data_IF_359279261618
#
_entry.id   IF_359279261618
#
_cell.length_a   1.000
_cell.length_b   1.000
_cell.length_c   1.000
_cell.angle_alpha   90.00
_cell.angle_beta   90.00
_cell.angle_gamma   90.00
#
_symmetry.space_group_name_H-M   'P 1'
#
loop_
_entity.id
_entity.type
_entity.pdbx_description
1 polymer ?
#
# COMPACT_ATOMS: atom_id res chain seq x y z
N UNK A 1 21.55 -9.62 2.86
CA UNK A 1 21.74 -8.11 3.11
C UNK A 1 20.81 -7.10 2.46
N UNK A 2 20.56 -7.23 1.07
CA UNK A 2 19.38 -6.65 0.61
C UNK A 2 18.01 -6.52 1.25
N UNK A 3 17.23 -7.45 1.86
CA UNK A 3 16.08 -7.44 2.21
C UNK A 3 16.42 -6.22 3.61
N UNK A 4 17.15 -6.50 4.50
CA UNK A 4 17.16 -5.45 5.59
C UNK A 4 17.47 -4.45 5.16
N UNK A 5 18.58 -4.47 4.37
CA UNK A 5 18.96 -2.22 3.44
C UNK A 5 17.56 -1.78 2.95
N UNK A 6 16.38 -3.06 2.47
CA UNK A 6 15.28 -1.93 1.88
C UNK A 6 14.53 -1.62 3.06
N UNK A 7 14.31 -2.14 4.41
CA UNK A 7 13.72 -1.50 5.55
C UNK A 7 14.19 -0.53 5.57
N UNK A 8 15.64 -0.13 6.21
CA UNK A 8 16.38 1.24 6.63
C UNK A 8 15.54 2.20 5.60
N UNK A 9 15.37 3.49 6.58
CA UNK A 9 14.99 4.74 5.58
C UNK A 9 16.36 5.50 5.08
N UNK A 10 15.99 5.77 4.02
CA UNK A 10 17.60 6.32 3.57
C UNK A 10 17.36 7.86 2.82
N UNK A 11 18.33 8.81 2.51
CA UNK A 11 18.25 10.10 2.46
C UNK A 11 17.59 9.61 1.11
N UNK A 12 16.65 10.73 0.40
CA UNK A 12 16.60 10.90 -0.99
C UNK A 12 16.40 12.22 -1.46
N UNK A 13 17.89 12.75 -2.06
CA UNK A 13 17.47 13.96 -2.32
C UNK A 13 17.54 14.96 -0.93
N UNK A 14 16.12 15.97 -1.03
CA UNK A 14 15.85 16.48 0.31
C UNK A 14 15.09 16.04 1.10
N UNK A 15 14.71 14.68 0.86
CA UNK A 15 13.65 14.41 1.45
C UNK A 15 14.35 13.00 2.63
N UNK A 16 14.85 14.00 4.12
CA UNK A 16 15.40 12.70 4.97
C UNK A 16 14.67 11.88 5.58
N UNK A 17 15.17 10.93 6.03
CA UNK A 17 14.52 9.63 6.88
C UNK A 17 13.83 10.48 7.92
N UNK A 18 14.01 11.36 8.58
CA UNK A 18 13.16 12.45 9.46
C UNK A 18 11.66 12.40 8.72
N UNK A 19 11.97 13.37 7.88
CA UNK A 19 10.63 13.57 7.26
C UNK A 19 9.82 12.47 6.37
N UNK A 20 10.43 11.54 6.15
CA UNK A 20 10.27 10.20 5.92
C UNK A 20 8.99 9.77 6.72
N UNK A 21 9.72 9.65 8.07
CA UNK A 21 8.76 9.51 9.45
C UNK A 21 7.69 10.67 9.42
N UNK A 22 8.39 11.87 9.67
CA UNK A 22 6.84 12.37 10.00
C UNK A 22 5.92 12.43 8.89
N UNK A 23 6.23 11.87 7.88
CA UNK A 23 5.17 11.84 6.35
C UNK A 23 4.26 10.34 6.93
N UNK A 24 5.05 9.51 7.69
CA UNK A 24 4.12 8.33 7.77
C UNK A 24 3.68 8.71 8.76
N UNK A 25 4.05 9.10 9.99
CA UNK A 25 3.11 9.25 11.64
C UNK A 25 2.10 10.21 11.21
N UNK A 26 2.08 11.40 10.00
CA UNK A 26 1.09 12.42 10.09
C UNK A 26 -0.01 11.42 8.91
N UNK A 27 0.25 10.81 8.10
CA UNK A 27 -0.71 10.01 6.98
C UNK A 27 -1.08 8.86 8.13
N UNK A 28 -0.63 8.29 8.83
CA UNK A 28 -1.52 7.14 9.95
C UNK A 28 -2.37 8.27 10.98
N UNK A 29 -1.80 9.20 11.58
CA UNK A 29 -3.15 10.28 12.14
C UNK A 29 -3.88 11.05 11.29
N UNK A 30 -3.94 11.18 10.38
CA UNK A 30 -5.03 11.32 9.37
C UNK A 30 -5.70 10.29 9.11
N UNK A 31 -5.35 9.10 8.77
CA UNK A 31 -5.89 7.56 8.93
C UNK A 31 -7.15 7.41 9.88
N UNK A 32 -6.09 7.49 10.96
CA UNK A 32 -6.92 7.24 12.07
C UNK A 32 -8.31 8.24 12.71
N UNK A 33 -7.70 9.49 12.29
CA UNK A 33 -8.73 10.48 12.58
C UNK A 33 -9.91 10.09 11.80
N UNK A 34 -9.82 10.35 10.35
CA UNK A 34 -10.74 9.46 9.62
C UNK A 34 -11.68 8.82 9.52
N UNK A 35 -10.64 7.47 10.20
CA UNK A 35 -11.42 6.35 10.57
C UNK A 35 -12.15 6.18 11.74
N UNK A 36 -12.20 7.30 12.37
CA UNK A 36 -12.81 7.32 13.81
C UNK A 36 -13.62 7.90 13.49
N UNK A 37 -13.78 8.88 12.70
CA UNK A 37 -14.81 9.82 12.58
C UNK A 37 -16.08 9.41 11.70
N UNK A 38 -15.62 8.25 10.35
CA UNK A 38 -16.66 7.18 10.20
C UNK A 38 -17.52 6.35 11.11
N UNK A 39 -16.58 5.97 12.05
CA UNK A 39 -17.09 4.98 12.53
C UNK A 39 -18.02 5.04 13.20
N UNK A 40 -17.89 6.76 14.19
CA UNK A 40 -18.61 6.80 15.15
C UNK A 40 -20.17 7.74 14.17
N UNK A 41 -20.12 7.75 13.20
CA UNK A 41 -21.32 7.88 12.56
C UNK A 41 -21.61 6.86 11.74
N UNK A 42 -21.36 5.69 11.07
CA UNK A 42 -22.32 4.43 10.70
C UNK A 42 -21.64 3.20 11.19
N UNK A 43 -20.63 3.21 12.49
CA UNK A 43 -20.37 2.00 12.89
C UNK A 43 -19.49 1.08 11.98
N UNK A 44 -19.00 1.80 10.50
CA UNK A 44 -18.16 0.95 10.18
C UNK A 44 -16.45 2.15 9.79
N UNK A 45 -15.26 1.36 9.22
CA UNK A 45 -14.58 2.53 8.34
C UNK A 45 -14.65 1.97 7.04
N UNK A 46 -14.01 3.36 6.59
CA UNK A 46 -14.00 3.10 4.91
C UNK A 46 -15.40 2.75 4.20
N UNK A 47 -16.42 2.84 5.18
CA UNK A 47 -18.09 2.46 4.74
C UNK A 47 -18.44 1.36 4.55
N UNK A 48 -17.46 -0.02 4.69
CA UNK A 48 -17.47 -1.09 4.64
C UNK A 48 -16.71 -1.89 5.15
N UNK A 49 -15.59 -1.67 5.92
CA UNK A 49 -14.88 -2.62 6.58
C UNK A 49 -15.79 -2.67 8.40
N UNK A 50 -15.71 -3.07 9.04
CA UNK A 50 -15.34 -3.25 10.55
C UNK A 50 -14.18 -2.96 11.05
N UNK A 51 -14.29 -2.56 12.52
CA UNK A 51 -13.23 -2.07 13.13
C UNK A 51 -12.21 -2.65 13.31
N UNK A 52 -12.06 -4.13 13.75
CA UNK A 52 -11.61 -5.28 13.80
C UNK A 52 -11.04 -5.45 12.44
N UNK A 53 -11.00 -4.59 11.45
CA UNK A 53 -10.20 -5.17 9.98
C UNK A 53 -9.48 -3.37 10.22
N UNK A 54 -7.98 -4.19 11.05
CA UNK A 54 -7.23 -2.43 11.13
C UNK A 54 -6.70 -2.55 10.12
N UNK A 55 -7.58 -1.81 8.90
CA UNK A 55 -6.32 -0.87 8.18
C UNK A 55 -5.58 -0.28 8.06
N UNK A 56 -5.34 0.21 9.20
CA UNK A 56 -4.46 1.07 9.82
C UNK A 56 -2.90 0.74 9.50
N UNK A 57 -2.66 -0.15 9.16
CA UNK A 57 -0.99 -0.65 8.93
C UNK A 57 -1.01 -1.27 7.38
N UNK A 58 -2.17 -1.46 6.85
CA UNK A 58 -2.29 -2.03 5.44
C UNK A 58 -0.82 -1.85 4.82
N UNK A 59 -0.96 -0.59 4.07
CA UNK A 59 0.00 -0.15 3.17
C UNK A 59 1.41 -0.69 3.45
N UNK A 60 1.52 -0.40 4.95
CA UNK A 60 2.76 -0.94 5.47
C UNK A 60 3.33 -2.51 5.38
N UNK A 61 2.48 -3.36 6.04
CA UNK A 61 2.51 -4.35 5.81
C UNK A 61 2.33 -5.47 4.52
N UNK A 62 1.90 -4.48 3.94
CA UNK A 62 1.36 -4.88 2.40
C UNK A 62 2.91 -4.52 1.28
N UNK A 63 3.62 -3.83 1.82
CA UNK A 63 4.70 -3.43 0.93
C UNK A 63 6.11 -3.84 1.52
N UNK A 64 6.25 -4.38 2.94
CA UNK A 64 7.19 -5.37 3.73
C UNK A 64 7.00 -6.65 2.95
N UNK A 65 5.62 -7.04 2.82
CA UNK A 65 5.22 -8.54 1.94
C UNK A 65 6.01 -8.22 0.68
N UNK A 66 5.83 -7.20 -0.02
CA UNK A 66 5.67 -7.74 -1.68
C UNK A 66 7.00 -6.82 -1.93
N UNK A 67 7.15 -5.72 -1.84
CA UNK A 67 8.60 -5.00 -1.98
C UNK A 67 9.73 -5.75 -1.11
N UNK A 68 9.58 -5.59 0.17
CA UNK A 68 10.38 -5.99 0.77
C UNK A 68 10.81 -7.38 0.89
N UNK A 69 9.78 -8.44 0.77
CA UNK A 69 10.33 -10.05 0.87
C UNK A 69 10.57 -10.53 -0.50
N UNK A 70 9.00 -10.18 -1.03
CA UNK A 70 8.72 -11.17 -2.44
C UNK A 70 9.55 -10.30 -3.87
N UNK A 71 9.70 -9.12 -3.64
CA UNK A 71 10.50 -8.49 -4.51
C UNK A 71 11.82 -8.60 -4.93
N UNK A 72 12.45 -8.50 -3.67
CA UNK A 72 14.11 -8.74 -3.80
C UNK A 72 14.00 -10.30 -3.25
N UNK A 73 13.47 -11.14 -2.69
CA UNK A 73 13.34 -12.56 -2.76
C UNK A 73 13.77 -12.99 -3.89
N UNK A 74 12.79 -12.67 -4.62
CA UNK A 74 12.63 -13.07 -6.24
C UNK A 74 14.02 -12.21 -7.01
N UNK A 75 14.24 -11.28 -6.63
CA UNK A 75 16.23 -10.22 -7.18
C UNK A 75 17.23 -11.82 -7.13
N UNK A 76 16.86 -12.35 -5.84
CA UNK A 76 18.44 -13.21 -5.74
C UNK A 76 18.01 -14.30 -6.92
N UNK A 77 17.21 -14.93 -7.93
CA UNK A 77 17.16 -15.70 -8.57
C UNK A 77 16.28 -15.84 -9.78
N UNK A 78 15.84 -14.28 -10.20
CA UNK A 78 15.19 -13.91 -11.37
C UNK A 78 15.80 -12.51 -11.74
N UNK A 79 16.14 -12.42 -13.46
CA UNK A 79 15.63 -10.86 -13.51
C UNK A 79 14.89 -9.71 -13.16
N UNK A 80 15.31 -8.47 -12.83
CA UNK A 80 14.69 -7.54 -12.10
C UNK A 80 13.40 -7.08 -13.02
N UNK A 81 13.41 -7.37 -14.26
CA UNK A 81 11.55 -7.57 -15.04
C UNK A 81 11.00 -8.56 -14.50
N UNK A 82 11.42 -9.88 -14.74
CA UNK A 82 10.52 -10.88 -14.21
C UNK A 82 9.96 -10.39 -12.31
N UNK A 83 11.17 -10.46 -11.90
CA UNK A 83 10.83 -10.12 -10.07
C UNK A 83 9.45 -8.70 -10.11
N UNK A 84 9.40 -8.24 -10.62
CA UNK A 84 8.24 -6.77 -10.61
C UNK A 84 7.60 -7.45 -11.20
N UNK A 85 7.40 -8.24 -12.39
CA UNK A 85 5.98 -8.88 -13.00
C UNK A 85 5.23 -9.52 -11.61
N UNK A 86 6.38 -10.50 -11.73
CA UNK A 86 5.46 -11.97 -10.09
C UNK A 86 5.10 -11.22 -8.95
N UNK A 87 5.63 -9.84 -8.43
CA UNK A 87 5.66 -9.39 -7.30
C UNK A 87 4.38 -8.64 -7.64
N UNK A 88 4.22 -7.85 -8.24
CA UNK A 88 3.01 -6.94 -8.76
C UNK A 88 1.60 -7.88 -8.74
N UNK A 89 1.87 -8.84 -9.80
CA UNK A 89 0.94 -10.15 -9.88
C UNK A 89 0.10 -10.48 -8.54
N UNK A 90 0.78 -11.36 -7.35
CA UNK A 90 0.71 -11.53 -6.61
C UNK A 90 0.33 -10.50 -5.58
N UNK A 91 0.47 -9.60 -5.43
CA UNK A 91 0.34 -8.03 -5.25
C UNK A 91 -1.42 -8.17 -5.40
N UNK A 92 -1.68 -8.11 -6.71
CA UNK A 92 -2.79 -7.63 -7.45
C UNK A 92 -3.89 -9.19 -6.26
N UNK A 93 -3.53 -9.94 -6.77
CA UNK A 93 -4.15 -11.07 -6.06
C UNK A 93 -4.76 -11.37 -4.61
N UNK A 94 -3.41 -10.60 -3.73
CA UNK A 94 -3.45 -10.90 -2.71
C UNK A 94 -5.20 -9.79 -1.94
N UNK A 95 -5.05 -8.90 -3.47
CA UNK A 95 -6.46 -8.15 -2.94
C UNK A 95 -7.97 -9.20 -3.17
N UNK A 96 -8.12 -10.23 -3.56
CA UNK A 96 -9.16 -11.09 -3.68
C UNK A 96 -9.69 -11.50 -2.34
N UNK A 97 -9.22 -11.19 -1.68
CA UNK A 97 -9.89 -11.61 0.07
C UNK A 97 -10.96 -10.78 0.26
N UNK A 98 -10.58 -9.49 -0.53
CA UNK A 98 -11.89 -8.56 -0.45
C UNK A 98 -13.27 -9.14 -0.77
N UNK A 99 -13.47 -9.98 -1.45
CA UNK A 99 -14.87 -10.08 -2.21
C UNK A 99 -16.06 -10.29 -0.87
N UNK A 100 -15.32 -10.52 0.22
CA UNK A 100 -16.15 -10.39 1.94
C UNK A 100 -16.36 -9.12 1.89
N UNK A 101 -16.17 -8.03 1.48
CA UNK A 101 -16.30 -6.40 1.56
C UNK A 101 -16.63 -5.53 0.90
N UNK A 102 -16.82 -6.42 -0.56
CA UNK A 102 -17.02 -5.09 -1.71
C UNK A 102 -17.33 -6.35 -2.58
N UNK A 103 -18.04 -5.52 -3.82
CA UNK A 103 -18.71 -6.13 -4.76
C UNK A 103 -17.73 -7.17 -5.71
N UNK A 104 -18.09 -8.13 -6.62
CA UNK A 104 -17.12 -8.72 -7.37
C UNK A 104 -16.26 -7.73 -8.08
N UNK A 105 -17.24 -7.35 -8.95
CA UNK A 105 -16.91 -6.15 -9.65
C UNK A 105 -15.92 -5.09 -9.28
N UNK A 106 -15.70 -4.36 -8.29
CA UNK A 106 -15.08 -3.71 -7.19
C UNK A 106 -13.66 -4.61 -6.95
N UNK A 107 -13.68 -6.11 -6.64
CA UNK A 107 -12.44 -6.81 -6.33
C UNK A 107 -11.87 -7.18 -7.73
N UNK A 108 -12.31 -6.95 -9.17
CA UNK A 108 -11.80 -7.68 -10.22
C UNK A 108 -11.09 -6.28 -10.20
N UNK A 109 -12.32 -5.08 -10.51
CA UNK A 109 -11.22 -3.85 -10.60
C UNK A 109 -9.93 -3.29 -10.08
N UNK A 110 -10.15 -3.52 -8.39
CA UNK A 110 -9.03 -3.61 -7.73
C UNK A 110 -7.33 -4.90 -7.98
N UNK A 111 -7.77 -6.02 -7.93
CA UNK A 111 -7.01 -6.74 -8.63
C UNK A 111 -6.30 -6.62 -9.76
N UNK A 112 -7.35 -5.90 -11.15
CA UNK A 112 -6.58 -5.63 -11.73
C UNK A 112 -5.62 -4.21 -11.88
N UNK A 113 -6.01 -3.21 -10.78
CA UNK A 113 -5.32 -2.13 -10.86
C UNK A 113 -4.35 -2.24 -10.09
N UNK A 114 -4.42 -2.63 -9.12
CA UNK A 114 -3.23 -2.91 -8.19
C UNK A 114 -2.10 -3.93 -8.26
N UNK A 115 -2.67 -4.56 -9.76
CA UNK A 115 -1.63 -5.83 -10.36
C UNK A 115 -0.76 -5.72 -11.43
N UNK A 116 -1.68 -4.73 -12.22
CA UNK A 116 -0.94 -4.41 -13.79
C UNK A 116 -0.42 -2.83 -13.58
N UNK A 117 -1.13 -1.89 -12.94
CA UNK A 117 -0.56 -0.53 -12.20
C UNK A 117 0.05 0.20 -11.13
N UNK A 118 -0.59 -0.14 -9.77
CA UNK A 118 -0.18 0.37 -8.61
C UNK A 118 1.11 -0.60 -8.04
N UNK A 119 0.58 -1.67 -8.67
CA UNK A 119 1.90 -3.30 -8.70
C UNK A 119 3.27 -2.74 -8.87
N UNK A 120 3.53 -2.36 -10.06
CA UNK A 120 5.00 -1.92 -10.79
C UNK A 120 5.50 -0.44 -10.44
N UNK A 121 4.40 0.10 -10.55
CA UNK A 121 4.74 1.70 -9.84
C UNK A 121 5.37 1.38 -8.40
N UNK A 122 5.04 0.88 -7.46
CA UNK A 122 5.42 0.56 -6.43
C UNK A 122 6.79 -0.25 -6.17
N UNK A 123 6.77 -1.28 -7.11
CA UNK A 123 8.02 -1.84 -6.96
C UNK A 123 9.24 -0.91 -7.89
N UNK A 124 8.62 -0.02 -9.04
CA UNK A 124 9.92 1.03 -9.23
C UNK A 124 10.47 1.92 -9.13
N UNK A 125 9.19 2.63 -7.61
CA UNK A 125 9.68 3.38 -6.61
C UNK A 125 10.35 2.96 -5.43
N UNK A 126 10.54 1.44 -5.19
CA UNK A 126 11.56 0.77 -4.23
C UNK A 126 12.67 0.64 -5.15
N UNK A 127 12.92 0.15 -6.11
CA UNK A 127 14.03 0.16 -6.59
C UNK A 127 14.81 1.38 -6.73
N UNK A 128 14.02 2.49 -7.35
CA UNK A 128 15.13 3.36 -7.54
C UNK A 128 15.26 4.21 -6.08
N UNK A 129 14.29 3.97 -5.37
CA UNK A 129 14.71 5.01 -3.81
C UNK A 129 15.81 3.58 -3.05
N UNK A 130 15.97 2.31 -3.34
CA UNK A 130 16.70 1.40 -2.37
C UNK A 130 15.75 0.97 -1.55
N UNK A 131 14.55 1.70 -0.91
CA UNK A 131 13.97 1.55 0.11
C UNK A 131 12.11 1.41 0.04
N UNK A 132 11.78 0.69 0.88
CA UNK A 132 10.39 0.46 0.92
C UNK A 132 9.81 1.25 1.34
N UNK A 133 9.62 2.33 1.83
CA UNK A 133 9.17 3.72 2.54
C UNK A 133 8.38 4.65 1.86
N UNK A 134 9.00 4.88 0.72
CA UNK A 134 8.54 5.54 -0.09
C UNK A 134 7.04 4.91 -0.59
N UNK A 135 7.46 3.45 -1.42
CA UNK A 135 5.95 2.97 -1.57
C UNK A 135 5.00 2.96 -0.70
N UNK A 136 5.63 2.79 0.21
CA UNK A 136 4.84 3.07 1.90
C UNK A 136 3.90 4.25 2.01
N UNK A 137 4.79 5.52 1.95
CA UNK A 137 4.03 6.97 1.64
C UNK A 137 2.86 6.90 0.78
N UNK A 138 3.77 6.45 -0.70
CA UNK A 138 2.45 6.78 -1.62
C UNK A 138 1.26 5.51 -1.33
N UNK A 139 1.21 4.60 -1.14
CA UNK A 139 0.31 3.83 -0.92
C UNK A 139 -0.22 4.17 0.00
N UNK A 140 -0.08 4.90 1.36
CA UNK A 140 -1.06 5.25 2.45
C UNK A 140 -1.62 6.91 2.04
N UNK A 141 -1.36 7.34 1.15
CA UNK A 141 -1.72 8.35 0.01
C UNK A 141 -2.58 8.16 -1.07
N UNK A 142 -2.46 7.02 -1.40
CA UNK A 142 -3.31 6.51 -2.03
C UNK A 142 -4.48 5.90 -1.49
N UNK A 143 -4.63 5.03 -1.07
CA UNK A 143 -5.72 4.61 -0.32
C UNK A 143 -6.69 5.69 0.69
N UNK A 144 -6.17 6.93 1.13
CA UNK A 144 -6.80 7.91 1.64
C UNK A 144 -7.21 8.52 0.85
N UNK A 145 -6.77 8.75 -0.73
CA UNK A 145 -7.56 9.96 -1.48
C UNK A 145 -8.31 9.14 -2.34
N UNK A 146 -8.45 7.49 -2.32
CA UNK A 146 -9.70 6.73 -3.21
C UNK A 146 -10.74 7.26 -2.51
N UNK A 147 -10.65 6.26 -0.91
CA UNK A 147 -12.13 6.54 0.17
C UNK A 147 -12.07 7.74 0.15
N UNK A 148 -11.83 9.14 -0.06
CA UNK A 148 -11.63 10.41 0.04
C UNK A 148 -13.27 10.37 -1.02
N UNK A 149 -12.42 10.10 -2.39
CA UNK A 149 -13.00 10.42 -3.50
C UNK A 149 -14.20 9.67 -3.66
N UNK A 150 -14.21 8.25 -3.58
CA UNK A 150 -15.08 7.34 -3.39
C UNK A 150 -16.47 7.93 -2.97
N UNK A 151 -16.16 8.48 -1.46
CA UNK A 151 -17.07 8.47 -0.77
C UNK A 151 -18.08 10.24 -1.29
N UNK A 152 -17.41 11.06 -2.10
CA UNK A 152 -17.80 12.13 -2.70
C UNK A 152 -18.14 12.06 -4.01
N UNK A 153 -17.61 11.57 -4.67
CA UNK A 153 -17.73 11.30 -6.11
C UNK A 153 -18.54 9.95 -6.54
N UNK A 154 -18.79 8.80 -5.89
CA UNK A 154 -19.60 7.78 -6.43
C UNK A 154 -20.34 7.46 -5.28
N UNK A 155 -21.71 7.86 -5.52
CA UNK A 155 -22.77 8.14 -4.92
C UNK A 155 -23.29 6.96 -6.20
#
# INVERSE_FOLDING_TARGET
MIILESLSFKQIDSFTPAIQIALICLLFILTLSIQRKQYKETGFTWEKYPWRISTFLSSAYEEIIFRGIVLFGLMYVLPVVCSVFISSILFGLWHLKNHKWQSKKDTIHQVLYTGIIFGPIACMITLWTGTIWMAVIVHYAHNILINVFNKYFKK
#
